data_IF_783775100588
#
_entry.id   IF_783775100588
#
_cell.length_a   1.000
_cell.length_b   1.000
_cell.length_c   1.000
_cell.angle_alpha   90.00
_cell.angle_beta   90.00
_cell.angle_gamma   90.00
#
_symmetry.space_group_name_H-M   'P 1'
#
loop_
_entity.id
_entity.type
_entity.pdbx_description
1 polymer ?
#
# COMPACT_ATOMS: atom_id res chain seq x y z
N UNK A 1 6.75 -24.00 1.79
CA UNK A 1 5.62 -23.50 0.96
C UNK A 1 4.63 -23.77 1.91
N UNK A 2 4.10 -22.81 2.45
CA UNK A 2 2.36 -23.10 3.25
C UNK A 2 1.28 -22.57 2.69
N UNK A 3 0.38 -22.98 1.90
CA UNK A 3 -0.78 -22.37 1.89
C UNK A 3 -1.45 -21.80 2.84
N UNK A 4 -1.92 -20.82 2.22
CA UNK A 4 -3.42 -20.13 3.01
C UNK A 4 -4.89 -21.05 2.49
N UNK A 5 -5.91 -21.79 3.62
CA UNK A 5 -6.52 -22.70 2.75
C UNK A 5 -8.00 -21.07 3.00
N UNK A 6 -8.80 -21.17 1.40
CA UNK A 6 -9.69 -20.69 1.29
C UNK A 6 -10.90 -22.02 2.42
N UNK A 7 -11.22 -20.72 3.48
CA UNK A 7 -12.53 -21.48 3.63
C UNK A 7 -13.50 -21.06 3.88
N UNK A 8 -14.76 -21.00 3.29
CA UNK A 8 -15.65 -20.21 3.32
C UNK A 8 -16.68 -20.78 5.21
N UNK A 9 -18.03 -20.50 5.41
CA UNK A 9 -18.74 -21.09 5.79
C UNK A 9 -18.55 -21.16 7.66
N UNK A 10 -19.37 -20.66 8.70
CA UNK A 10 -20.76 -20.15 8.89
C UNK A 10 -21.40 -19.37 9.53
N UNK A 11 -22.05 -18.81 9.06
CA UNK A 11 -23.44 -18.30 9.58
C UNK A 11 -23.78 -19.00 11.03
N UNK A 12 -23.79 -18.73 12.41
CA UNK A 12 -24.94 -18.49 12.86
C UNK A 12 -24.19 -19.16 14.30
N UNK A 13 -24.68 -18.63 15.46
CA UNK A 13 -25.48 -18.72 16.49
C UNK A 13 -24.61 -19.41 17.97
N UNK A 14 -24.47 -18.15 18.86
CA UNK A 14 -25.27 -18.48 20.39
C UNK A 14 -24.91 -17.35 20.91
N UNK A 15 -26.28 -16.39 21.81
CA UNK A 15 -26.06 -15.78 23.21
C UNK A 15 -26.17 -16.81 23.99
N UNK A 16 -25.25 -16.70 24.83
CA UNK A 16 -25.46 -17.14 26.29
C UNK A 16 -24.77 -15.68 27.33
N UNK A 17 -25.63 -15.18 27.87
CA UNK A 17 -25.55 -15.03 28.90
C UNK A 17 -24.50 -15.14 30.16
N UNK A 18 -24.71 -14.07 30.92
CA UNK A 18 -24.15 -13.68 32.69
C UNK A 18 -22.37 -12.95 31.97
N UNK A 19 -22.03 -12.12 32.66
CA UNK A 19 -21.42 -10.94 32.70
C UNK A 19 -19.48 -11.65 32.85
N UNK A 20 -18.60 -10.44 32.34
CA UNK A 20 -17.37 -10.54 32.00
C UNK A 20 -17.13 -11.83 31.11
N UNK A 21 -16.50 -11.63 29.86
CA UNK A 21 -15.42 -10.80 29.60
C UNK A 21 -15.54 -10.34 27.98
N UNK A 22 -15.70 -8.52 27.88
CA UNK A 22 -15.68 -8.37 26.32
C UNK A 22 -13.99 -8.62 25.85
N UNK A 23 -13.61 -9.91 25.64
CA UNK A 23 -12.33 -9.57 24.85
C UNK A 23 -12.22 -8.86 23.97
N UNK A 24 -11.40 -7.72 24.09
CA UNK A 24 -11.13 -6.78 22.97
C UNK A 24 -10.71 -7.16 22.11
N UNK A 25 -11.79 -7.23 20.88
CA UNK A 25 -11.14 -7.20 19.90
C UNK A 25 -10.15 -6.06 19.06
N UNK A 26 -9.09 -6.45 19.29
CA UNK A 26 -7.75 -5.76 18.53
C UNK A 26 -8.10 -5.74 17.18
N UNK A 27 -9.07 -4.74 16.63
CA UNK A 27 -8.60 -4.42 14.89
C UNK A 27 -7.40 -3.88 15.01
N UNK A 28 -6.13 -4.40 14.48
CA UNK A 28 -5.27 -4.39 13.49
C UNK A 28 -5.53 -3.75 12.51
N UNK A 29 -5.91 -2.76 12.17
CA UNK A 29 -6.22 -1.75 10.97
C UNK A 29 -5.07 -1.09 11.04
N UNK A 30 -4.38 -1.75 9.62
CA UNK A 30 -2.81 -1.65 8.97
C UNK A 30 -3.11 -0.39 7.96
N UNK A 31 -2.77 1.03 8.70
CA UNK A 31 -3.13 1.92 8.06
C UNK A 31 -1.78 2.39 6.92
N UNK A 32 -2.78 1.93 5.86
CA UNK A 32 -1.92 2.30 4.80
C UNK A 32 -2.50 3.98 4.14
N UNK A 33 -1.03 4.77 4.63
CA UNK A 33 -1.28 6.32 4.87
C UNK A 33 -1.02 6.79 3.31
N UNK A 34 -2.33 7.23 2.22
CA UNK A 34 -2.16 7.80 0.99
C UNK A 34 -2.04 9.49 1.10
N UNK A 35 -0.96 9.74 0.52
CA UNK A 35 -0.80 11.43 0.35
C UNK A 35 -1.16 11.25 -1.03
N UNK A 36 -2.44 12.73 -1.13
CA UNK A 36 -2.63 13.17 -2.36
C UNK A 36 -2.14 14.80 -2.74
N UNK A 37 -1.34 15.07 -1.35
CA UNK A 37 -0.87 16.28 -1.44
C UNK A 37 0.76 16.45 -1.42
N UNK A 38 1.29 16.08 -2.55
CA UNK A 38 2.36 16.09 -3.07
C UNK A 38 3.73 17.09 -2.84
N UNK A 39 3.25 18.43 -1.83
CA UNK A 39 3.87 19.30 -1.21
C UNK A 39 4.97 18.34 0.08
N UNK A 40 3.68 17.26 0.56
CA UNK A 40 4.33 16.59 2.09
C UNK A 40 5.24 15.42 1.75
N UNK A 41 5.72 15.31 0.00
CA UNK A 41 6.02 14.03 -0.09
C UNK A 41 7.66 14.92 -0.56
N UNK A 42 8.64 14.20 -0.22
CA UNK A 42 10.21 14.76 -0.28
C UNK A 42 10.64 14.66 -1.36
N UNK A 43 10.98 16.23 -2.01
CA UNK A 43 11.36 16.16 -3.70
C UNK A 43 12.65 15.31 -4.26
N UNK A 44 13.19 14.85 -3.52
CA UNK A 44 14.11 13.49 -3.96
C UNK A 44 13.25 12.28 -4.12
N UNK A 45 12.05 12.34 -3.87
CA UNK A 45 11.32 11.02 -3.94
C UNK A 45 10.84 11.11 -5.08
N UNK A 46 9.85 12.73 -5.76
CA UNK A 46 9.73 12.75 -6.82
C UNK A 46 10.22 12.94 -7.48
N UNK A 47 11.28 13.82 -7.54
CA UNK A 47 12.39 13.55 -8.63
C UNK A 47 13.16 12.17 -9.30
N UNK A 48 13.37 11.10 -8.15
CA UNK A 48 13.65 10.01 -8.70
C UNK A 48 12.22 9.20 -9.21
N UNK A 49 11.14 9.43 -9.02
CA UNK A 49 10.01 8.84 -9.45
C UNK A 49 10.26 9.49 -11.12
N UNK A 50 10.45 10.71 -11.47
CA UNK A 50 10.17 11.20 -12.86
C UNK A 50 11.40 11.18 -13.55
N UNK A 51 12.87 10.58 -12.76
CA UNK A 51 13.88 10.12 -13.55
C UNK A 51 13.64 8.45 -14.10
N UNK A 52 13.38 7.69 -13.08
CA UNK A 52 12.48 6.36 -13.19
C UNK A 52 11.59 6.22 -14.40
N UNK A 53 10.57 7.04 -14.31
CA UNK A 53 9.78 7.40 -15.54
C UNK A 53 9.85 8.50 -15.85
N UNK A 54 10.11 8.56 -17.50
CA UNK A 54 10.37 10.22 -18.06
C UNK A 54 8.78 10.17 -18.39
N UNK A 55 8.51 11.66 -18.52
CA UNK A 55 6.79 11.80 -18.77
C UNK A 55 5.85 11.48 -17.32
N UNK A 56 5.95 10.91 -16.39
CA UNK A 56 4.88 10.35 -15.65
C UNK A 56 4.23 11.49 -15.06
N UNK A 57 2.95 11.62 -14.82
CA UNK A 57 2.11 12.24 -14.00
C UNK A 57 2.12 11.22 -12.98
N UNK A 58 2.60 11.51 -11.92
CA UNK A 58 2.14 11.49 -10.72
C UNK A 58 0.60 11.54 -9.75
N UNK A 59 -0.21 10.86 -9.44
CA UNK A 59 -1.59 10.66 -9.23
C UNK A 59 -1.67 10.20 -7.91
N UNK A 60 -0.80 9.57 -6.54
CA UNK A 60 -1.06 9.35 -5.44
C UNK A 60 0.88 9.05 -5.40
N UNK A 61 0.71 9.10 -3.81
CA UNK A 61 1.89 7.72 -3.07
C UNK A 61 1.29 7.69 -2.09
N UNK A 62 1.77 6.27 -1.77
CA UNK A 62 1.31 5.70 -0.76
C UNK A 62 2.42 5.41 0.43
N UNK A 63 2.59 5.88 1.51
CA UNK A 63 3.84 5.44 2.14
C UNK A 63 3.73 4.52 3.17
N UNK A 64 4.59 3.40 3.24
CA UNK A 64 4.82 1.95 4.18
C UNK A 64 5.61 2.08 4.55
N UNK A 65 5.68 2.24 6.49
CA UNK A 65 6.57 1.80 7.13
C UNK A 65 6.94 0.42 7.35
N UNK A 66 7.97 -0.14 6.85
CA UNK A 66 8.57 -1.06 7.16
C UNK A 66 9.95 -1.45 8.42
N UNK A 67 10.39 -2.95 8.48
CA UNK A 67 11.55 -3.00 9.01
C UNK A 67 12.87 -2.58 8.27
N UNK A 68 12.94 -1.85 7.33
CA UNK A 68 13.92 -1.77 6.43
C UNK A 68 13.84 0.26 6.13
N UNK A 69 12.63 0.94 7.15
CA UNK A 69 12.39 2.36 6.49
C UNK A 69 11.26 2.81 6.19
N UNK A 70 11.59 3.74 6.05
CA UNK A 70 10.20 4.14 5.18
C UNK A 70 10.20 4.64 3.51
N UNK A 71 9.15 3.83 2.93
CA UNK A 71 8.94 3.43 1.38
C UNK A 71 8.18 4.30 0.51
N UNK A 72 7.97 4.64 0.03
CA UNK A 72 7.21 5.70 -0.87
C UNK A 72 7.05 4.94 -2.36
N UNK A 73 5.60 4.17 -2.34
CA UNK A 73 5.12 3.72 -3.54
C UNK A 73 4.44 5.40 -4.28
N UNK A 74 5.38 5.44 -5.72
CA UNK A 74 4.57 6.69 -6.54
C UNK A 74 3.75 5.88 -7.39
N UNK A 75 2.73 6.14 -7.28
CA UNK A 75 1.54 6.02 -8.45
C UNK A 75 1.35 7.09 -9.42
N UNK A 76 1.69 6.44 -10.90
CA UNK A 76 1.24 7.65 -12.13
C UNK A 76 1.16 6.95 -13.29
N UNK A 77 0.82 7.69 -14.41
CA UNK A 77 0.97 7.53 -15.71
C UNK A 77 1.67 8.21 -16.66
N UNK A 78 2.48 7.08 -17.27
CA UNK A 78 3.21 7.62 -18.40
C UNK A 78 2.51 6.53 -19.46
N UNK A 79 3.19 7.18 -21.06
CA UNK A 79 2.80 6.51 -21.91
C UNK A 79 1.52 5.52 -22.14
N UNK A 80 0.67 6.18 -21.77
CA UNK A 80 -0.87 5.33 -21.56
C UNK A 80 -0.94 3.81 -20.54
N UNK A 81 0.02 3.89 -19.85
CA UNK A 81 0.34 2.77 -18.47
C UNK A 81 0.24 3.61 -17.38
N UNK A 82 0.16 2.60 -16.57
CA UNK A 82 -0.09 3.12 -14.89
C UNK A 82 0.89 2.57 -14.45
N UNK A 83 1.99 2.89 -14.01
CA UNK A 83 3.15 2.49 -13.09
C UNK A 83 3.20 3.00 -11.25
N UNK A 84 3.58 1.76 -10.44
CA UNK A 84 4.08 2.05 -9.36
C UNK A 84 5.10 1.76 -9.14
N UNK A 85 6.13 2.98 -8.83
CA UNK A 85 7.58 2.72 -8.24
C UNK A 85 8.12 2.75 -6.50
N UNK A 86 8.58 1.90 -6.18
CA UNK A 86 9.04 1.74 -4.89
C UNK A 86 10.32 2.97 -4.66
N UNK A 87 10.34 4.18 -3.72
CA UNK A 87 11.19 4.70 -3.36
C UNK A 87 11.78 4.86 -2.26
N UNK A 88 12.74 4.71 -1.83
CA UNK A 88 13.52 4.77 -0.29
C UNK A 88 13.13 6.31 0.48
N UNK A 89 13.23 6.81 1.36
CA UNK A 89 13.44 8.29 1.64
C UNK A 89 14.44 8.86 1.38
N UNK A 90 15.40 7.97 0.49
CA UNK A 90 17.07 8.68 0.14
C UNK A 90 16.62 8.87 -1.55
N UNK A 91 15.53 8.35 -2.08
CA UNK A 91 15.58 8.77 -3.95
C UNK A 91 15.98 7.44 -3.94
N UNK A 92 16.38 6.35 -3.48
CA UNK A 92 17.01 4.72 -3.97
C UNK A 92 15.49 4.19 -4.50
N UNK A 93 15.27 3.94 -5.94
CA UNK A 93 14.71 3.04 -6.55
C UNK A 93 14.46 1.71 -6.35
N UNK A 94 14.11 0.98 -5.77
CA UNK A 94 13.83 -0.52 -5.44
C UNK A 94 12.97 -1.53 -6.64
N UNK A 95 11.62 -0.38 -7.07
CA UNK A 95 10.99 -1.60 -7.98
C UNK A 95 10.64 -0.22 -8.75
N UNK A 96 9.95 -0.52 -9.97
CA UNK A 96 9.07 0.04 -10.80
C UNK A 96 8.58 -1.07 -11.47
N UNK A 97 7.34 -0.96 -11.54
CA UNK A 97 5.79 -2.02 -12.11
C UNK A 97 4.81 -1.43 -12.72
N UNK A 98 4.56 -2.17 -13.60
CA UNK A 98 3.48 -1.49 -14.49
C UNK A 98 2.12 -2.54 -14.13
N UNK A 99 1.15 -1.41 -13.58
CA UNK A 99 0.13 -2.03 -13.06
C UNK A 99 -1.02 -3.16 -13.94
N UNK A 100 -0.89 -3.79 -14.25
CA UNK A 100 -1.77 -4.75 -15.35
C UNK A 100 -3.19 -4.54 -14.77
N UNK A 101 -3.88 -3.82 -14.84
CA UNK A 101 -5.38 -4.03 -14.15
C UNK A 101 -5.19 -5.48 -13.59
N UNK A 102 -5.84 -5.75 -12.71
CA UNK A 102 -6.13 -7.48 -12.38
C UNK A 102 -6.98 -7.74 -13.32
N UNK A 103 -7.22 -8.30 -14.67
CA UNK A 103 -8.00 -9.25 -15.65
C UNK A 103 -8.52 -10.70 -14.71
N UNK A 104 -9.49 -10.57 -13.37
CA UNK A 104 -10.31 -11.15 -12.86
C UNK A 104 -10.74 -12.35 -14.44
#
# INVERSE_FOLDING_TARGET
MRGFPVLLIFLGLLVCATGCDIAEVEDKYEDEEYVTDLSKIPEVVLSAAREAVPGIVIIRVEIERTGRGTIYEVYGRANGRYYEIEIGSDGTVFEVEIEHGRSD
#
